data_IF_542514562996
#
_entry.id   IF_542514562996
#
_cell.length_a   1.000
_cell.length_b   1.000
_cell.length_c   1.000
_cell.angle_alpha   90.00
_cell.angle_beta   90.00
_cell.angle_gamma   90.00
#
_symmetry.space_group_name_H-M   'P 1'
#
loop_
_entity.id
_entity.type
_entity.pdbx_description
1 polymer ?
#
# COMPACT_ATOMS: atom_id res chain seq x y z
N UNK A 1 19.31 21.66 -29.65
CA UNK A 1 19.01 21.66 -28.20
C UNK A 1 20.24 20.46 -27.94
N UNK A 2 21.15 20.49 -26.78
CA UNK A 2 21.93 19.61 -25.89
C UNK A 2 20.50 18.25 -26.12
N UNK A 3 21.13 17.03 -25.92
CA UNK A 3 19.82 15.83 -25.47
C UNK A 3 19.95 16.15 -24.16
N UNK A 4 18.69 16.93 -23.13
CA UNK A 4 18.52 16.63 -21.79
C UNK A 4 18.84 15.54 -21.51
N UNK A 5 19.67 15.94 -20.16
CA UNK A 5 20.11 14.50 -19.10
C UNK A 5 18.79 14.33 -18.60
N UNK A 6 18.78 12.30 -19.12
CA UNK A 6 17.47 11.53 -18.73
C UNK A 6 17.51 11.76 -17.35
N UNK A 7 19.52 11.72 -16.67
CA UNK A 7 19.17 11.56 -15.03
C UNK A 7 18.66 13.39 -13.95
N UNK A 8 18.50 14.43 -15.01
CA UNK A 8 17.97 15.46 -14.28
C UNK A 8 16.33 15.45 -14.60
N UNK A 9 16.13 15.07 -15.36
CA UNK A 9 14.77 14.80 -15.53
C UNK A 9 14.15 13.90 -14.75
N UNK A 10 14.51 12.83 -14.26
CA UNK A 10 14.20 12.07 -13.58
C UNK A 10 13.64 12.20 -12.22
N UNK A 11 15.22 12.93 -11.36
CA UNK A 11 15.41 13.92 -10.71
C UNK A 11 14.46 14.78 -10.67
N UNK A 12 14.13 15.50 -11.17
CA UNK A 12 13.31 16.60 -11.29
C UNK A 12 11.65 16.29 -11.28
N UNK A 13 11.21 15.07 -12.29
CA UNK A 13 10.05 14.23 -11.31
C UNK A 13 9.91 13.88 -10.08
N UNK A 14 10.76 13.20 -9.50
CA UNK A 14 10.94 12.85 -8.10
C UNK A 14 10.99 13.93 -7.14
N UNK A 15 11.52 15.13 -7.31
CA UNK A 15 11.31 16.23 -6.93
C UNK A 15 9.70 16.88 -7.01
N UNK A 16 9.23 17.03 -7.91
CA UNK A 16 7.72 17.28 -7.91
C UNK A 16 6.74 16.37 -7.31
N UNK A 17 7.00 15.18 -7.27
CA UNK A 17 6.43 14.11 -6.92
C UNK A 17 6.39 14.40 -5.14
N UNK A 18 7.85 14.73 -4.74
CA UNK A 18 7.74 14.49 -3.45
C UNK A 18 7.47 16.12 -3.20
N UNK A 19 7.78 17.05 -4.02
CA UNK A 19 6.59 18.50 -3.90
C UNK A 19 5.26 18.43 -3.31
N UNK A 20 4.76 17.45 -4.39
CA UNK A 20 2.91 17.28 -4.44
C UNK A 20 2.52 16.26 -3.00
N UNK A 21 3.73 15.78 -2.85
CA UNK A 21 3.52 15.01 -1.60
C UNK A 21 3.53 16.05 -0.25
N UNK A 22 3.97 17.03 -0.20
CA UNK A 22 4.53 17.81 0.74
C UNK A 22 3.08 18.59 0.55
N UNK A 23 2.84 19.38 -0.55
CA UNK A 23 1.07 19.92 -0.30
C UNK A 23 0.43 18.86 -0.40
N UNK A 24 -0.93 19.37 -0.18
CA UNK A 24 -1.97 18.90 0.14
C UNK A 24 -2.45 18.33 -1.32
N UNK A 25 -1.38 18.40 -2.16
CA UNK A 25 -2.13 17.89 -3.78
C UNK A 25 -3.04 16.89 -4.23
N UNK A 26 -4.18 17.00 -3.96
CA UNK A 26 -5.36 16.21 -4.32
C UNK A 26 -5.31 15.22 -5.59
N UNK A 27 -4.19 14.13 -5.49
CA UNK A 27 -3.78 13.27 -5.91
C UNK A 27 -2.66 13.57 -7.64
N UNK A 28 -2.71 15.16 -7.33
CA UNK A 28 -1.94 15.57 -8.88
C UNK A 28 -0.29 14.62 -9.08
N UNK A 29 0.24 14.67 -7.87
CA UNK A 29 1.22 13.74 -8.00
C UNK A 29 0.92 12.13 -9.04
N UNK A 30 0.02 11.37 -9.01
CA UNK A 30 -0.01 10.45 -10.00
C UNK A 30 0.13 10.82 -11.39
N UNK A 31 -0.30 12.01 -11.66
CA UNK A 31 0.36 12.26 -13.11
C UNK A 31 1.55 12.81 -13.35
N UNK A 32 2.52 12.85 -12.36
CA UNK A 32 3.96 12.93 -12.09
C UNK A 32 4.82 11.70 -12.48
N UNK A 33 4.06 10.66 -11.73
CA UNK A 33 3.88 8.98 -11.55
C UNK A 33 3.67 8.58 -13.00
N UNK A 34 2.71 9.04 -13.51
CA UNK A 34 2.25 8.40 -14.66
C UNK A 34 3.04 8.97 -16.25
N UNK A 35 3.66 10.11 -16.08
CA UNK A 35 5.01 10.99 -16.77
C UNK A 35 5.84 10.17 -16.67
N UNK A 36 6.72 9.72 -15.59
CA UNK A 36 7.67 8.68 -15.11
C UNK A 36 7.54 7.87 -15.88
N UNK A 37 6.75 6.85 -15.41
CA UNK A 37 6.39 5.95 -15.87
C UNK A 37 6.37 5.48 -17.91
N UNK A 38 5.74 6.39 -18.11
CA UNK A 38 6.51 6.15 -19.80
C UNK A 38 8.05 6.45 -20.34
N UNK A 39 8.11 7.56 -19.63
CA UNK A 39 9.83 7.95 -19.70
C UNK A 39 10.74 6.43 -19.06
N UNK A 40 10.49 6.03 -18.12
CA UNK A 40 10.99 4.95 -17.30
C UNK A 40 10.85 3.26 -18.69
N UNK A 41 9.45 3.39 -19.21
CA UNK A 41 9.62 2.09 -20.41
C UNK A 41 9.87 2.37 -21.21
N UNK A 42 10.08 3.87 -21.58
CA UNK A 42 11.13 3.70 -23.03
C UNK A 42 12.60 3.94 -22.84
N UNK A 43 12.76 4.42 -21.87
CA UNK A 43 14.30 4.04 -21.32
C UNK A 43 14.94 2.61 -21.33
N UNK A 44 13.61 1.67 -20.57
CA UNK A 44 14.13 -0.13 -20.36
C UNK A 44 13.95 -0.78 -21.96
N UNK A 45 13.29 -0.06 -22.44
CA UNK A 45 12.69 -1.00 -24.26
C UNK A 45 14.05 -0.07 -24.91
N UNK A 46 14.90 0.91 -25.10
CA UNK A 46 16.18 1.60 -25.99
C UNK A 46 17.16 0.75 -24.98
N UNK A 47 17.27 0.42 -23.38
CA UNK A 47 18.58 0.22 -23.20
C UNK A 47 18.71 -1.55 -23.64
N UNK A 48 17.50 -2.40 -23.66
CA UNK A 48 17.35 -3.38 -24.28
C UNK A 48 17.59 -3.87 -25.19
N UNK A 49 17.24 -2.58 -26.16
CA UNK A 49 17.59 -2.69 -27.65
C UNK A 49 19.31 -2.32 -27.93
N UNK A 50 19.74 -1.94 -27.32
CA UNK A 50 20.99 -1.48 -27.54
C UNK A 50 21.91 -2.23 -26.32
N UNK A 51 21.77 -3.03 -25.59
CA UNK A 51 22.33 -3.66 -24.44
C UNK A 51 23.18 -2.66 -23.73
N UNK A 52 22.51 -1.60 -23.49
CA UNK A 52 23.41 -0.15 -22.80
C UNK A 52 22.95 -0.97 -21.16
N UNK A 53 24.03 -0.96 -20.44
CA UNK A 53 23.95 -1.09 -18.83
C UNK A 53 23.58 0.56 -18.47
N UNK A 54 22.68 0.19 -17.33
CA UNK A 54 21.72 1.90 -16.79
C UNK A 54 23.15 1.98 -15.71
N UNK A 55 23.51 3.39 -15.69
CA UNK A 55 24.15 3.72 -14.17
C UNK A 55 23.72 3.91 -12.42
N UNK A 56 24.02 3.08 -12.12
CA UNK A 56 23.78 3.30 -10.73
C UNK A 56 22.95 4.42 -10.45
N UNK A 57 23.06 5.77 -10.76
CA UNK A 57 22.17 7.01 -10.28
C UNK A 57 21.21 6.80 -11.13
N UNK A 58 21.13 6.13 -12.67
CA UNK A 58 19.75 6.20 -13.65
C UNK A 58 19.03 5.43 -12.80
N UNK A 59 19.51 4.14 -12.23
CA UNK A 59 19.04 2.99 -11.51
C UNK A 59 18.33 2.99 -10.80
N UNK A 60 18.46 3.89 -9.55
CA UNK A 60 18.57 4.27 -8.41
C UNK A 60 16.88 5.75 -8.50
N UNK A 61 17.15 6.51 -9.45
CA UNK A 61 15.92 7.42 -10.10
C UNK A 61 14.64 6.67 -10.34
N UNK A 62 14.90 5.91 -11.72
CA UNK A 62 14.22 5.01 -11.62
C UNK A 62 13.44 4.16 -10.84
N UNK A 63 14.01 3.24 -10.28
CA UNK A 63 13.39 2.42 -8.61
C UNK A 63 12.70 3.63 -7.94
N UNK A 64 12.66 4.56 -7.56
CA UNK A 64 11.87 5.51 -6.75
C UNK A 64 10.78 5.99 -7.54
N UNK A 65 10.50 6.51 -8.31
CA UNK A 65 9.68 6.57 -9.52
C UNK A 65 8.71 5.73 -9.32
N UNK A 66 9.22 4.33 -9.86
CA UNK A 66 8.21 3.02 -9.97
C UNK A 66 7.01 2.62 -9.11
N UNK A 67 7.68 2.85 -7.66
CA UNK A 67 6.34 2.37 -6.96
C UNK A 67 5.04 2.57 -6.43
N UNK A 68 4.83 3.26 -7.93
CA UNK A 68 3.11 3.04 -8.01
C UNK A 68 2.51 2.51 -9.28
N UNK A 69 3.49 1.49 -9.92
CA UNK A 69 3.38 0.87 -11.25
C UNK A 69 4.18 0.13 -11.88
N UNK A 70 4.20 -1.21 -12.28
CA UNK A 70 4.30 -1.90 -13.42
C UNK A 70 5.08 -3.35 -13.42
N UNK A 71 4.59 -3.97 -14.77
CA UNK A 71 5.32 -5.13 -15.01
C UNK A 71 6.60 -6.06 -14.99
N UNK A 72 7.00 -7.08 -15.41
CA UNK A 72 7.26 -7.84 -15.21
C UNK A 72 9.15 -7.83 -15.40
N UNK A 73 8.94 -6.68 -16.75
CA UNK A 73 10.09 -6.17 -17.09
C UNK A 73 10.82 -5.16 -16.44
N UNK A 74 10.35 -4.55 -15.14
CA UNK A 74 10.55 -3.49 -14.07
C UNK A 74 11.17 -4.33 -13.17
N UNK A 75 11.12 -5.49 -13.16
CA UNK A 75 10.91 -6.26 -11.75
C UNK A 75 12.82 -6.29 -10.79
N UNK A 76 13.25 -5.94 -11.84
CA UNK A 76 14.64 -5.79 -11.00
C UNK A 76 14.79 -4.20 -10.30
N UNK A 77 14.22 -3.54 -11.31
CA UNK A 77 14.32 -2.22 -10.45
C UNK A 77 13.38 -1.56 -9.48
N UNK A 78 12.29 -2.52 -9.50
CA UNK A 78 11.54 -2.35 -7.82
C UNK A 78 12.37 -3.35 -6.24
N UNK A 79 12.94 -4.72 -6.84
CA UNK A 79 13.82 -5.42 -6.01
C UNK A 79 14.60 -4.01 -5.92
N UNK A 80 15.49 -3.25 -6.52
CA UNK A 80 16.64 -1.96 -6.12
C UNK A 80 15.93 -1.62 -5.10
N UNK A 81 14.47 -0.61 -5.58
CA UNK A 81 13.70 0.35 -4.76
C UNK A 81 13.60 -0.31 -3.48
N UNK A 82 13.56 -2.00 -3.31
CA UNK A 82 13.18 -2.35 -1.71
C UNK A 82 14.09 -1.95 -0.93
N UNK A 83 15.48 -1.91 -1.11
CA UNK A 83 16.46 -1.41 0.02
C UNK A 83 16.64 -0.05 -0.05
N UNK A 84 16.28 1.33 -0.87
CA UNK A 84 16.52 2.26 -0.80
C UNK A 84 15.49 3.48 -1.20
N UNK A 85 14.08 2.74 -1.04
CA UNK A 85 13.20 3.58 -1.19
C UNK A 85 12.65 3.45 0.23
N UNK A 86 12.08 4.69 0.42
CA UNK A 86 11.03 5.15 2.21
C UNK A 86 10.17 4.35 2.41
N UNK A 87 9.71 3.70 1.16
CA UNK A 87 8.53 2.49 2.01
C UNK A 87 8.95 0.99 2.25
N UNK A 88 9.90 0.59 1.92
CA UNK A 88 10.72 -0.75 1.76
C UNK A 88 9.63 -1.53 1.77
N UNK A 89 8.86 -1.60 1.09
CA UNK A 89 7.45 -2.61 0.86
C UNK A 89 8.44 -3.58 -0.70
N UNK A 90 8.12 -4.74 0.03
CA UNK A 90 8.37 -5.78 -0.72
C UNK A 90 7.90 -5.89 -1.94
N UNK A 91 8.79 -5.71 -2.63
CA UNK A 91 8.15 -6.07 -4.27
C UNK A 91 7.03 -7.11 -4.83
N UNK A 92 7.66 -8.33 -3.88
CA UNK A 92 6.80 -9.46 -4.04
C UNK A 92 5.28 -9.37 -3.94
N UNK A 93 5.22 -8.36 -3.05
CA UNK A 93 3.15 -8.44 -2.39
C UNK A 93 2.82 -6.82 -3.20
N UNK A 94 3.21 -6.58 -3.95
CA UNK A 94 3.21 -5.20 -5.14
C UNK A 94 2.26 -5.68 -5.86
N UNK A 95 2.58 -7.00 -6.44
CA UNK A 95 1.60 -7.33 -8.03
C UNK A 95 0.56 -8.01 -7.58
N UNK A 96 0.57 -8.58 -6.08
CA UNK A 96 -0.63 -9.10 -5.54
C UNK A 96 -1.91 -8.29 -5.11
N UNK A 97 -1.25 -7.31 -4.29
CA UNK A 97 -2.05 -5.87 -4.27
C UNK A 97 -2.85 -4.96 -5.53
N UNK A 98 -2.06 -5.04 -6.43
CA UNK A 98 -2.33 -4.86 -7.48
C UNK A 98 -3.45 -5.59 -8.08
N UNK A 99 -2.96 -6.72 -8.13
CA UNK A 99 -4.04 -8.01 -8.65
C UNK A 99 -5.51 -7.68 -7.74
N UNK A 100 -5.19 -7.61 -6.52
CA UNK A 100 -6.76 -7.66 -5.91
C UNK A 100 -7.68 -6.20 -6.20
N UNK A 101 -6.79 -5.33 -6.32
CA UNK A 101 -7.37 -3.56 -6.45
C UNK A 101 -7.95 -3.66 -7.63
N UNK A 102 -7.25 -4.14 -8.66
CA UNK A 102 -8.13 -4.40 -10.54
C UNK A 102 -9.25 -5.53 -10.35
N UNK A 103 -8.97 -6.48 -9.44
CA UNK A 103 -10.78 -7.27 -9.42
C UNK A 103 -11.90 -6.24 -8.45
N UNK A 104 -11.47 -4.94 -7.98
CA UNK A 104 -12.26 -4.20 -7.18
C UNK A 104 -12.91 -3.10 -8.46
N UNK A 105 -12.15 -3.42 -9.56
CA UNK A 105 -12.46 -2.43 -10.93
C UNK A 105 -13.27 -2.82 -11.59
N UNK A 106 -12.69 -4.18 -11.77
CA UNK A 106 -13.56 -4.68 -12.88
C UNK A 106 -15.11 -5.39 -12.44
N UNK A 107 -15.21 -4.84 -10.78
CA UNK A 107 -17.07 -5.18 -10.34
C UNK A 107 -17.83 -4.29 -10.36
N UNK A 108 -17.06 -2.88 -11.28
CA UNK A 108 -17.76 -1.48 -11.23
C UNK A 108 -18.78 -1.64 -12.75
N UNK A 109 -18.19 -2.50 -13.98
CA UNK A 109 -18.28 -2.45 -15.28
C UNK A 109 -19.27 -3.60 -15.50
N UNK A 110 -19.49 -4.72 -14.81
CA UNK A 110 -19.78 -5.91 -15.40
C UNK A 110 -21.01 -6.54 -14.82
N UNK A 111 -22.47 -7.35 -15.39
CA UNK A 111 -23.45 -8.32 -14.95
C UNK A 111 -22.75 -9.56 -15.92
N UNK A 112 -22.02 -9.89 -14.54
CA UNK A 112 -20.95 -11.14 -15.16
C UNK A 112 -22.22 -12.73 -14.67
N UNK A 113 -22.16 -13.76 -15.53
CA UNK A 113 -22.89 -14.77 -15.40
C UNK A 113 -21.87 -15.69 -13.94
N UNK A 114 -22.67 -16.10 -13.21
CA UNK A 114 -21.86 -17.15 -12.17
C UNK A 114 -20.89 -17.60 -12.16
N UNK A 115 -20.49 -18.41 -13.53
CA UNK A 115 -19.61 -19.55 -13.59
C UNK A 115 -18.08 -18.36 -13.35
N UNK A 116 -17.97 -17.29 -14.13
CA UNK A 116 -16.95 -16.26 -13.71
C UNK A 116 -17.04 -15.93 -12.75
N UNK A 117 -17.97 -15.58 -11.96
CA UNK A 117 -17.99 -14.97 -10.42
C UNK A 117 -17.25 -16.15 -9.69
N UNK A 118 -17.46 -17.25 -9.42
CA UNK A 118 -16.84 -18.39 -8.68
C UNK A 118 -15.51 -18.37 -9.41
N UNK A 119 -15.01 -18.34 -10.41
CA UNK A 119 -13.24 -18.17 -10.54
C UNK A 119 -12.60 -16.81 -10.20
N UNK A 120 -13.29 -15.88 -10.23
CA UNK A 120 -12.85 -14.88 -9.85
C UNK A 120 -12.46 -14.79 -8.26
N UNK A 121 -13.78 -14.98 -7.09
CA UNK A 121 -13.67 -15.30 -5.85
C UNK A 121 -12.27 -16.32 -5.69
N UNK A 122 -11.74 -17.39 -6.88
CA UNK A 122 -10.91 -18.61 -6.51
C UNK A 122 -9.28 -17.85 -6.52
N UNK A 123 -9.81 -17.18 -7.56
CA UNK A 123 -8.12 -16.04 -7.90
C UNK A 123 -8.05 -14.91 -6.52
N UNK A 124 -9.16 -14.58 -6.07
CA UNK A 124 -8.91 -13.43 -5.08
C UNK A 124 -8.58 -14.26 -3.59
N UNK A 125 -8.89 -15.60 -3.48
CA UNK A 125 -8.13 -16.24 -2.58
C UNK A 125 -7.28 -16.68 -2.87
N UNK A 126 -6.54 -17.11 -3.93
CA UNK A 126 -5.08 -17.64 -4.43
C UNK A 126 -4.23 -16.03 -4.02
N UNK A 127 -4.73 -14.96 -4.64
CA UNK A 127 -4.20 -13.87 -3.71
C UNK A 127 -3.74 -13.71 -2.59
N UNK A 128 -4.83 -14.00 -1.67
CA UNK A 128 -4.73 -13.84 -0.51
C UNK A 128 -3.84 -14.77 0.78
N UNK A 129 -3.60 -15.92 -0.34
CA UNK A 129 -3.15 -17.40 0.30
C UNK A 129 -1.57 -16.86 -0.39
N UNK A 130 -1.45 -16.29 -1.41
CA UNK A 130 -0.10 -16.30 -1.83
C UNK A 130 0.66 -14.45 -0.98
N UNK A 131 -0.10 -13.59 -0.69
CA UNK A 131 0.57 -12.99 0.36
C UNK A 131 0.47 -13.06 1.97
N UNK A 132 -0.02 -14.15 2.27
CA UNK A 132 0.60 -15.06 3.60
C UNK A 132 1.62 -15.92 3.75
N UNK A 133 2.02 -16.42 2.30
CA UNK A 133 2.82 -17.72 2.28
C UNK A 133 4.45 -16.62 1.96
N UNK A 134 4.46 -15.18 1.67
CA UNK A 134 5.09 -14.42 1.67
C UNK A 134 6.13 -14.15 3.28
N UNK A 135 7.31 -14.72 2.97
CA UNK A 135 8.41 -15.05 4.35
C UNK A 135 9.08 -13.84 4.73
N UNK A 136 8.65 -12.56 5.78
CA UNK A 136 9.57 -11.49 5.95
C UNK A 136 10.85 -11.43 5.76
N UNK A 137 11.29 -12.51 6.82
CA UNK A 137 12.76 -12.80 7.40
C UNK A 137 13.42 -13.03 6.46
N UNK A 138 13.27 -13.77 5.44
CA UNK A 138 14.03 -14.66 3.93
C UNK A 138 13.47 -13.25 3.24
N UNK A 139 13.04 -12.63 3.18
CA UNK A 139 13.06 -11.39 2.43
C UNK A 139 14.42 -10.77 2.96
N UNK A 140 14.10 -10.08 4.37
CA UNK A 140 15.11 -9.01 4.72
C UNK A 140 16.52 -9.97 4.87
N UNK A 141 16.94 -11.23 4.77
CA UNK A 141 18.20 -11.60 4.37
C UNK A 141 18.57 -11.48 2.93
N UNK A 142 17.89 -11.94 2.23
CA UNK A 142 18.05 -11.88 1.05
C UNK A 142 18.68 -10.06 0.39
N UNK A 143 17.59 -9.23 0.96
CA UNK A 143 17.93 -7.65 0.88
C UNK A 143 19.02 -7.29 1.08
N UNK A 144 19.32 -7.65 2.58
CA UNK A 144 20.75 -6.96 3.06
C UNK A 144 21.92 -6.95 2.66
N UNK A 145 22.61 -8.19 1.82
CA UNK A 145 23.68 -7.45 0.69
C UNK A 145 23.61 -6.41 0.31
N UNK A 146 21.95 -5.61 -0.50
CA UNK A 146 21.90 -4.59 -1.02
C UNK A 146 21.01 -3.39 0.06
N UNK A 147 21.16 -3.97 1.48
CA UNK A 147 20.45 -2.88 2.72
C UNK A 147 21.60 -1.77 2.63
N UNK A 148 21.48 -0.22 2.86
CA UNK A 148 22.58 0.83 2.60
C UNK A 148 22.98 0.75 4.22
N UNK A 149 22.56 0.11 5.28
CA UNK A 149 22.30 -0.20 6.83
C UNK A 149 22.13 -1.65 7.23
N UNK A 150 23.11 -2.03 8.38
CA UNK A 150 22.97 -3.46 9.18
C UNK A 150 21.44 -3.30 9.86
N UNK A 151 20.41 -3.16 8.87
CA UNK A 151 18.91 -2.94 9.38
C UNK A 151 18.05 -4.31 9.33
N UNK A 152 18.21 -5.68 9.37
CA UNK A 152 18.10 -6.98 9.15
C UNK A 152 17.06 -6.93 9.89
N UNK A 153 16.95 -6.95 11.61
CA UNK A 153 15.90 -6.64 12.12
C UNK A 153 14.64 -5.60 11.81
N UNK A 154 14.75 -4.29 11.49
CA UNK A 154 13.85 -3.42 11.19
C UNK A 154 13.03 -3.68 9.87
N UNK A 155 13.96 -4.70 9.04
CA UNK A 155 13.40 -4.72 7.69
C UNK A 155 12.70 -5.90 7.84
N UNK A 156 12.60 -6.76 8.28
CA UNK A 156 11.86 -7.93 8.77
C UNK A 156 10.66 -7.51 9.40
N UNK A 157 10.53 -6.42 10.05
CA UNK A 157 9.17 -5.98 10.76
C UNK A 157 8.59 -5.09 9.96
N UNK A 158 8.89 -4.26 9.21
CA UNK A 158 8.36 -3.42 8.16
C UNK A 158 7.79 -4.42 7.18
N UNK A 159 8.75 -5.64 6.94
CA UNK A 159 8.00 -6.86 5.69
C UNK A 159 6.71 -7.44 6.59
N UNK A 160 6.64 -8.02 7.81
CA UNK A 160 5.79 -8.43 8.29
C UNK A 160 4.95 -7.47 8.25
N UNK A 161 4.49 -6.63 8.88
CA UNK A 161 3.66 -5.65 8.76
C UNK A 161 3.06 -5.07 7.48
N UNK A 162 3.79 -5.01 6.34
CA UNK A 162 3.44 -4.92 4.94
C UNK A 162 2.95 -6.12 4.55
N UNK A 163 2.91 -7.40 4.70
CA UNK A 163 2.46 -8.49 4.78
C UNK A 163 1.07 -8.53 5.57
N UNK A 164 0.88 -8.16 6.75
CA UNK A 164 -0.14 -7.90 7.59
C UNK A 164 -1.46 -7.28 7.10
N UNK A 165 -0.95 -5.83 6.54
CA UNK A 165 -1.75 -5.00 5.78
C UNK A 165 -2.32 -5.18 4.66
N UNK A 166 -1.08 -6.11 3.64
CA UNK A 166 -1.75 -6.68 2.66
C UNK A 166 -2.75 -7.66 2.44
N UNK A 167 -2.57 -8.56 3.65
CA UNK A 167 -3.81 -9.56 3.92
C UNK A 167 -5.10 -9.17 4.38
N UNK A 168 -4.79 -7.50 5.19
CA UNK A 168 -6.13 -6.97 5.46
C UNK A 168 -7.05 -6.64 4.24
N UNK A 169 -6.14 -6.12 3.05
CA UNK A 169 -6.86 -5.21 2.45
C UNK A 169 -7.45 -6.22 1.28
N UNK A 170 -6.88 -7.37 1.09
CA UNK A 170 -7.37 -8.47 -0.05
C UNK A 170 -8.48 -9.28 0.68
N UNK A 171 -8.56 -9.26 1.80
CA UNK A 171 -9.64 -9.83 2.59
C UNK A 171 -10.87 -8.81 2.94
N UNK A 172 -10.63 -7.61 3.28
CA UNK A 172 -11.47 -6.15 2.56
C UNK A 172 -11.94 -6.18 1.33
N UNK A 173 -11.19 -6.51 -0.13
CA UNK A 173 -11.70 -6.63 -1.21
C UNK A 173 -12.83 -8.05 -1.39
N UNK A 174 -12.47 -8.95 -0.85
CA UNK A 174 -13.12 -10.46 -0.72
C UNK A 174 -14.25 -10.16 -0.22
N UNK A 175 -14.45 -9.29 1.05
CA UNK A 175 -15.85 -9.06 1.57
C UNK A 175 -16.39 -7.83 0.89
N UNK A 176 -15.87 -7.31 0.05
CA UNK A 176 -16.73 -6.30 -0.55
C UNK A 176 -17.50 -6.90 -1.75
N UNK A 177 -16.84 -7.82 -2.65
CA UNK A 177 -17.08 -8.32 -3.28
C UNK A 177 -17.86 -10.01 -3.37
N UNK A 178 -17.68 -10.62 -2.06
CA UNK A 178 -18.49 -11.49 -1.87
C UNK A 178 -18.87 -11.79 -0.21
N UNK A 179 -19.36 -11.28 0.21
CA UNK A 179 -19.73 -10.67 1.76
C UNK A 179 -19.93 -12.32 2.30
N UNK A 180 -20.54 -12.74 1.65
CA UNK A 180 -20.87 -14.08 2.70
C UNK A 180 -19.01 -15.13 2.65
N UNK A 181 -18.56 -14.80 2.21
CA UNK A 181 -16.78 -15.78 2.17
C UNK A 181 -16.84 -15.56 3.43
N UNK A 182 -16.19 -16.65 3.98
CA UNK A 182 -15.39 -16.96 5.39
C UNK A 182 -13.94 -17.12 4.94
N UNK A 183 -13.73 -15.96 6.06
CA UNK A 183 -11.82 -15.58 5.94
C UNK A 183 -11.59 -16.68 6.79
N UNK A 184 -9.97 -17.10 6.20
CA UNK A 184 -9.00 -17.61 7.03
C UNK A 184 -8.49 -16.95 8.53
N UNK A 185 -7.92 -16.07 8.55
CA UNK A 185 -8.19 -15.18 9.48
C UNK A 185 -9.29 -14.16 10.15
N UNK A 186 -9.34 -14.16 11.85
CA UNK A 186 -9.57 -12.16 12.22
C UNK A 186 -9.06 -11.22 11.82
N UNK A 187 -9.39 -10.08 11.55
CA UNK A 187 -8.74 -9.37 10.58
C UNK A 187 -8.67 -8.39 11.72
N UNK A 188 -9.33 -8.22 12.85
CA UNK A 188 -8.78 -7.66 13.80
C UNK A 188 -7.24 -7.97 14.76
N UNK A 189 -7.00 -8.88 15.00
CA UNK A 189 -6.25 -9.54 15.66
C UNK A 189 -4.65 -9.20 14.48
N UNK A 190 -5.43 -9.81 13.26
CA UNK A 190 -3.83 -9.43 11.98
C UNK A 190 -3.91 -8.05 12.21
N UNK A 191 -4.94 -7.01 12.07
CA UNK A 191 -4.62 -5.64 12.52
C UNK A 191 -3.57 -5.56 13.63
N UNK A 192 -3.92 -5.56 14.98
CA UNK A 192 -3.39 -5.67 16.05
C UNK A 192 -1.79 -6.22 15.78
N UNK A 193 -1.72 -7.23 14.90
CA UNK A 193 -0.51 -8.31 14.89
C UNK A 193 0.63 -6.92 14.08
N UNK A 194 0.16 -6.42 13.25
CA UNK A 194 0.64 -5.80 12.47
C UNK A 194 1.35 -4.37 13.18
N UNK A 195 0.25 -3.64 13.73
CA UNK A 195 0.55 -2.47 15.32
C UNK A 195 1.99 -2.95 15.49
N UNK A 196 1.84 -3.98 16.40
CA UNK A 196 2.87 -4.65 17.03
C UNK A 196 4.58 -4.39 16.18
N UNK A 197 4.58 -5.19 15.23
CA UNK A 197 5.51 -5.02 13.93
C UNK A 197 6.06 -3.58 13.85
N UNK A 198 4.73 -2.78 13.80
CA UNK A 198 5.05 -1.05 13.51
C UNK A 198 5.74 -0.32 14.57
N UNK A 199 5.20 -0.98 16.30
CA UNK A 199 5.84 -0.47 16.90
C UNK A 199 7.41 -0.81 17.58
N UNK A 200 7.76 -1.75 16.80
CA UNK A 200 9.10 -1.38 16.95
C UNK A 200 10.31 -0.44 15.99
N UNK A 201 9.46 0.42 15.32
CA UNK A 201 9.67 1.73 14.68
C UNK A 201 10.04 2.67 15.41
N UNK A 202 11.15 3.63 15.97
CA UNK A 202 10.95 5.03 16.59
C UNK A 202 11.01 5.93 15.53
N UNK A 203 10.57 7.27 15.79
CA UNK A 203 10.61 8.48 15.13
C UNK A 203 12.22 8.31 14.96
N UNK A 204 12.54 8.77 13.97
CA UNK A 204 14.17 9.22 13.43
C UNK A 204 14.98 8.09 13.27
N UNK A 205 14.63 6.55 12.76
CA UNK A 205 14.78 5.26 12.45
C UNK A 205 14.28 5.67 11.08
N UNK A 206 15.49 5.15 9.70
CA UNK A 206 15.38 5.25 8.42
C UNK A 206 14.01 4.58 7.74
N UNK A 207 13.54 3.70 8.47
CA UNK A 207 12.36 3.43 8.04
C UNK A 207 11.65 3.17 8.68
N UNK A 208 11.30 4.44 9.41
CA UNK A 208 9.96 5.18 9.86
C UNK A 208 8.48 5.37 8.83
N UNK A 209 8.69 5.52 8.16
CA UNK A 209 7.98 6.68 6.61
C UNK A 209 7.71 4.84 5.88
N UNK A 210 8.56 3.95 6.42
CA UNK A 210 8.00 2.76 5.71
C UNK A 210 6.57 2.49 6.39
N UNK A 211 6.40 2.80 7.73
CA UNK A 211 5.27 2.56 8.46
C UNK A 211 3.66 3.15 8.08
N UNK A 212 4.00 4.31 7.47
CA UNK A 212 2.68 4.82 6.94
C UNK A 212 1.55 3.94 6.22
N UNK A 213 2.11 3.49 5.11
CA UNK A 213 0.87 2.61 4.60
C UNK A 213 0.25 1.40 5.30
N UNK A 214 1.06 0.44 6.21
CA UNK A 214 0.20 -0.23 7.38
C UNK A 214 -0.50 -0.15 8.46
N UNK A 215 0.37 1.07 9.02
CA UNK A 215 -0.51 1.89 10.20
C UNK A 215 -1.95 2.43 9.94
N UNK A 216 -2.13 2.64 8.58
CA UNK A 216 -3.30 3.02 7.81
C UNK A 216 -4.31 2.01 7.76
N UNK A 217 -3.95 0.99 6.87
CA UNK A 217 -4.57 -0.31 6.68
C UNK A 217 -5.27 -0.91 8.01
N UNK A 218 -4.25 -1.22 8.94
CA UNK A 218 -4.29 -1.37 10.59
C UNK A 218 -5.39 -0.72 11.16
N UNK A 219 -4.89 0.47 10.92
CA UNK A 219 -6.13 1.87 11.78
C UNK A 219 -7.37 1.71 11.17
N UNK A 220 -7.54 1.03 9.92
CA UNK A 220 -8.95 0.90 9.15
C UNK A 220 -9.95 -0.01 9.58
N UNK A 221 -9.28 -1.19 10.19
CA UNK A 221 -9.75 -2.21 10.50
C UNK A 221 -10.28 -2.53 12.06
N UNK A 222 -9.24 -1.67 12.96
CA UNK A 222 -9.19 -1.71 14.28
C UNK A 222 -10.70 -1.33 15.19
N UNK A 223 -10.92 -2.02 16.22
CA UNK A 223 -12.33 -1.53 16.70
C UNK A 223 -11.95 -0.15 17.83
N UNK A 224 -10.72 -1.41 18.63
CA UNK A 224 -10.13 -0.84 19.83
C UNK A 224 -9.85 0.59 19.94
N UNK A 225 -9.90 1.21 21.28
CA UNK A 225 -9.51 2.73 21.43
C UNK A 225 -8.47 2.78 21.37
N UNK A 226 -7.62 2.07 22.34
CA UNK A 226 -6.10 1.50 22.29
C UNK A 226 -5.35 1.79 21.71
N UNK A 227 -5.45 0.75 20.35
CA UNK A 227 -4.89 0.65 19.18
C UNK A 227 -5.06 1.71 18.10
N UNK A 228 -6.10 2.53 18.49
CA UNK A 228 -6.48 3.76 17.75
C UNK A 228 -5.98 4.58 18.05
N UNK A 229 -5.74 4.78 19.75
CA UNK A 229 -4.51 6.22 19.79
C UNK A 229 -3.35 6.04 19.70
N UNK A 230 -2.80 5.04 19.37
CA UNK A 230 -1.74 4.22 19.17
C UNK A 230 -1.78 4.84 17.49
N UNK A 231 -2.32 4.80 16.45
CA UNK A 231 -2.40 4.91 14.86
C UNK A 231 -2.22 6.30 15.31
N UNK A 232 -3.37 7.21 15.62
CA UNK A 232 -3.46 8.85 15.85
C UNK A 232 -1.86 9.42 16.09
N UNK A 233 -0.99 8.56 17.38
CA UNK A 233 -0.51 9.21 17.67
C UNK A 233 0.94 8.63 16.80
N UNK A 234 0.99 7.76 15.75
CA UNK A 234 1.78 7.14 15.29
C UNK A 234 1.83 8.16 14.09
N UNK A 235 0.44 8.86 13.63
CA UNK A 235 0.60 9.79 12.06
C UNK A 235 0.72 10.91 12.72
N UNK A 236 0.90 11.08 13.89
CA UNK A 236 1.14 12.49 14.68
C UNK A 236 2.67 12.23 14.36
N UNK A 237 3.25 11.64 15.00
CA UNK A 237 5.16 11.61 14.97
C UNK A 237 5.41 11.53 13.22
N UNK A 238 4.63 10.36 12.41
CA UNK A 238 5.01 10.82 10.84
C UNK A 238 5.05 12.15 10.09
N UNK A 239 4.44 13.04 11.07
CA UNK A 239 3.87 14.30 10.08
C UNK A 239 4.88 15.35 11.23
N UNK A 240 5.20 15.13 12.24
CA UNK A 240 6.29 15.79 12.83
C UNK A 240 7.58 15.65 11.99
N UNK A 241 8.06 14.40 11.59
CA UNK A 241 9.28 13.98 10.70
C UNK A 241 9.38 14.48 9.77
N UNK A 242 8.30 14.14 8.54
CA UNK A 242 7.96 14.62 7.39
C UNK A 242 6.50 14.90 7.29
N UNK A 243 6.49 16.17 7.23
CA UNK A 243 5.09 16.69 6.80
C UNK A 243 4.46 16.84 5.71
N UNK A 244 4.64 15.33 5.09
CA UNK A 244 3.90 14.95 4.15
C UNK A 244 2.00 15.49 4.25
N UNK A 245 1.85 16.27 3.43
CA UNK A 245 0.19 16.57 3.48
C UNK A 245 -0.65 15.13 3.62
N UNK A 246 -0.19 13.95 2.76
CA UNK A 246 -0.72 12.64 3.00
C UNK A 246 -1.41 12.37 4.24
N UNK A 247 -0.12 12.99 5.39
CA UNK A 247 -0.34 11.90 6.58
C UNK A 247 -1.72 12.47 7.19
N UNK A 248 -1.69 13.68 7.02
CA UNK A 248 -2.88 14.67 7.53
C UNK A 248 -4.20 14.14 6.87
N UNK A 249 -3.88 13.73 6.14
CA UNK A 249 -5.28 13.82 4.88
C UNK A 249 -5.56 11.89 5.48
N UNK A 250 -5.06 11.39 5.55
CA UNK A 250 -4.74 9.68 5.90
C UNK A 250 -5.39 9.48 7.61
N UNK A 251 -5.03 10.72 8.20
CA UNK A 251 -5.60 10.48 9.63
C UNK A 251 -7.17 11.06 9.60
N UNK A 252 -7.40 12.37 8.72
CA UNK A 252 -8.61 12.78 8.47
C UNK A 252 -9.56 11.53 8.02
N UNK A 253 -8.89 10.78 7.08
CA UNK A 253 -10.20 9.71 6.38
C UNK A 253 -10.16 8.53 7.27
N UNK A 254 -9.19 8.12 8.22
CA UNK A 254 -9.44 7.09 9.67
C UNK A 254 -10.10 7.75 10.65
N UNK A 255 -10.21 8.83 10.90
CA UNK A 255 -11.20 9.44 11.50
C UNK A 255 -12.56 9.59 11.45
N UNK A 256 -13.04 10.07 10.17
CA UNK A 256 -14.41 9.90 9.26
C UNK A 256 -14.52 8.24 8.84
N UNK A 257 -13.77 7.59 9.10
CA UNK A 257 -14.43 6.00 9.12
C UNK A 257 -15.17 5.68 10.53
N UNK A 258 -13.69 5.91 11.22
CA UNK A 258 -14.11 5.50 12.68
C UNK A 258 -15.26 6.17 13.22
N UNK A 259 -15.48 7.62 12.99
CA UNK A 259 -17.00 8.22 13.07
C UNK A 259 -18.43 7.47 12.77
N UNK A 260 -18.08 7.40 11.10
CA UNK A 260 -19.10 6.45 10.89
C UNK A 260 -19.63 5.67 11.07
N UNK A 261 -18.42 4.30 11.68
CA UNK A 261 -18.55 3.33 12.36
C UNK A 261 -19.65 2.94 13.47
N UNK A 262 -19.17 4.12 14.66
CA UNK A 262 -19.71 4.90 15.72
C UNK A 262 -21.48 4.95 15.74
N UNK A 263 -21.65 5.49 14.63
CA UNK A 263 -22.89 6.46 14.61
C UNK A 263 -23.82 5.23 13.80
N UNK A 264 -23.13 4.16 12.74
CA UNK A 264 -24.17 2.75 12.56
C UNK A 264 -24.29 1.89 13.84
N UNK A 265 -23.39 1.53 14.54
CA UNK A 265 -23.81 1.12 15.65
C UNK A 265 -25.06 1.31 16.76
N UNK A 266 -24.70 2.72 17.00
CA UNK A 266 -25.57 3.70 17.87
C UNK A 266 -27.13 3.81 16.29
N UNK A 267 -27.30 3.40 15.60
CA UNK A 267 -28.62 3.54 14.92
C UNK A 267 -29.21 2.01 14.91
N UNK A 268 -28.00 1.09 14.77
CA UNK A 268 -28.49 -0.18 15.15
C UNK A 268 -28.77 -1.27 16.24
N UNK A 269 -28.62 -0.40 17.42
CA UNK A 269 -28.59 -0.85 19.05
C UNK A 269 -30.17 -0.17 18.74
N UNK A 270 -31.03 0.32 18.09
CA UNK A 270 -32.45 1.18 18.39
C UNK A 270 -33.10 0.20 17.47
N UNK A 271 -32.71 -0.69 16.32
CA UNK A 271 -33.53 -1.64 15.89
C UNK A 271 -33.45 -3.07 15.87
N UNK A 272 -34.17 -3.73 16.57
CA UNK A 272 -33.43 -5.19 16.98
C UNK A 272 -33.24 -6.52 15.76
N UNK A 273 -32.40 -5.97 14.71
CA UNK A 273 -31.69 -6.75 13.38
C UNK A 273 -30.67 -6.59 13.68
N UNK A 274 -29.84 -7.00 14.59
CA UNK A 274 -28.49 -7.41 15.35
C UNK A 274 -27.27 -8.12 14.39
N UNK A 275 -28.45 -9.11 13.69
CA UNK A 275 -27.35 -10.30 13.75
C UNK A 275 -26.87 -9.89 12.11
N UNK A 276 -27.55 -9.47 11.35
CA UNK A 276 -27.10 -9.63 9.91
C UNK A 276 -26.56 -8.10 9.32
N UNK A 277 -26.03 -7.31 9.75
CA UNK A 277 -26.05 -6.02 9.24
C UNK A 277 -24.01 -5.72 9.80
N UNK A 278 -23.85 -6.23 10.70
CA UNK A 278 -22.17 -6.12 11.04
C UNK A 278 -21.63 -6.74 10.10
N UNK A 279 -21.97 -7.44 9.61
CA UNK A 279 -21.01 -8.18 8.31
C UNK A 279 -21.00 -7.34 7.16
N UNK A 280 -21.94 -6.09 7.38
CA UNK A 280 -21.93 -5.02 5.91
C UNK A 280 -20.94 -3.45 6.05
N UNK A 281 -20.08 -3.77 7.05
CA UNK A 281 -18.86 -2.72 7.49
C UNK A 281 -17.42 -3.02 6.23
N UNK A 282 -17.49 -2.63 5.23
CA UNK A 282 -16.53 -2.29 4.63
C UNK A 282 -15.95 -1.35 4.17
N UNK A 283 -14.79 -0.90 4.89
CA UNK A 283 -13.87 0.08 4.59
C UNK A 283 -13.44 0.67 3.06
N UNK A 284 -12.95 -0.09 2.44
CA UNK A 284 -12.72 0.20 1.10
C UNK A 284 -13.67 0.10 0.09
N UNK A 285 -14.83 0.12 0.01
CA UNK A 285 -15.87 1.39 -0.48
C UNK A 285 -16.62 2.26 0.36
N UNK A 286 -15.68 2.27 1.68
CA UNK A 286 -16.19 3.62 2.04
C UNK A 286 -14.91 4.57 1.54
N UNK A 287 -13.92 4.43 1.41
CA UNK A 287 -12.75 4.86 1.26
C UNK A 287 -13.02 5.67 -0.34
N UNK A 288 -13.67 4.33 -1.30
CA UNK A 288 -14.04 4.86 -2.61
C UNK A 288 -14.96 6.38 -2.82
N UNK A 289 -16.04 6.06 -1.43
CA UNK A 289 -17.34 7.41 -1.33
C UNK A 289 -16.40 8.58 -0.75
N UNK A 290 -15.44 8.92 -0.15
CA UNK A 290 -14.71 9.91 0.51
C UNK A 290 -14.33 10.22 -0.72
N UNK A 291 -13.04 9.68 -1.89
CA UNK A 291 -12.82 10.35 -2.51
C UNK A 291 -10.84 9.86 -2.10
N UNK A 292 -10.89 9.05 -1.34
CA UNK A 292 -9.49 8.66 -0.81
C UNK A 292 -9.31 7.41 -1.21
N UNK A 293 -9.27 7.10 -2.16
CA UNK A 293 -9.23 5.87 -3.34
C UNK A 293 -7.73 5.48 -3.49
N UNK A 294 -6.98 6.74 -3.94
CA UNK A 294 -5.85 6.41 -3.95
C UNK A 294 -4.53 6.26 -2.53
N UNK A 295 -4.98 6.36 -1.49
CA UNK A 295 -5.09 5.61 -0.34
C UNK A 295 -5.02 3.99 -0.35
N UNK A 296 -4.92 3.44 -1.56
CA UNK A 296 -5.98 2.01 -1.02
C UNK A 296 -5.68 1.59 -2.73
N UNK A 297 -4.11 1.09 -3.19
CA UNK A 297 -3.37 0.25 -3.98
C UNK A 297 -3.97 0.74 -5.93
#
# INVERSE_FOLDING_TARGET
>A
MAPADVDAILASVLLLIGFELIDTGRGSWIFHINGARTIIEKLVASAVATETTLSPLRRWLMSNCLVGGLSTTTMSLLQDAEGNHCSSFPAALLPIMQAGAQLLKMNDDSTSPDTLADSRRYGALHLLHAAKSFDPAVWAINLQPRSPADDLFHRTEIASAHKGAVCVYLSRIILALWPSTVLPDDLEALAAETIIHLSCMQPGDALFTATAWPAFVAGLEIADLTNRAWVVRRFQDLWELEPWGLTREALGALTTIWDGRKNEDATKSRNNEVYEQQRNWNWVEKLKSIGTDWLVA
#
